data_IF_974522175749
#
_entry.id   IF_974522175749
#
_cell.length_a   1.000
_cell.length_b   1.000
_cell.length_c   1.000
_cell.angle_alpha   90.00
_cell.angle_beta   90.00
_cell.angle_gamma   90.00
#
_symmetry.space_group_name_H-M   'P 1'
#
loop_
_entity.id
_entity.type
_entity.pdbx_description
1 polymer ?
#
# COMPACT_ATOMS: atom_id res chain seq x y z
N UNK A 1 9.09 31.21 1.81
CA UNK A 1 7.78 30.25 1.91
C UNK A 1 7.88 28.94 2.76
N UNK A 2 7.46 29.17 3.75
CA UNK A 2 6.94 28.17 4.28
C UNK A 2 6.33 26.88 3.51
N UNK A 3 6.95 25.92 3.93
CA UNK A 3 5.61 24.42 2.80
C UNK A 3 4.99 24.20 3.95
N UNK A 4 3.70 24.46 3.16
CA UNK A 4 2.62 23.70 3.99
C UNK A 4 2.44 22.39 3.91
N UNK A 5 2.75 21.78 4.76
CA UNK A 5 2.46 20.42 4.94
C UNK A 5 1.20 19.82 4.77
N UNK A 6 0.59 18.99 3.54
CA UNK A 6 -0.52 18.52 3.01
C UNK A 6 -1.32 17.59 4.09
N UNK A 7 -2.28 16.66 3.76
CA UNK A 7 -2.95 15.97 4.79
C UNK A 7 -2.01 15.06 5.37
N UNK A 8 -1.41 14.05 4.12
CA UNK A 8 -0.91 13.23 4.45
C UNK A 8 0.40 13.21 4.59
N UNK A 9 0.92 14.15 4.31
CA UNK A 9 2.19 14.81 5.23
C UNK A 9 2.53 14.83 7.13
N UNK A 10 1.11 15.08 7.10
CA UNK A 10 1.21 15.31 8.44
C UNK A 10 0.41 13.92 8.95
N UNK A 11 0.24 12.77 8.23
CA UNK A 11 -0.06 12.05 8.84
C UNK A 11 0.35 10.42 8.22
N UNK A 12 0.79 10.55 7.19
CA UNK A 12 1.24 8.98 6.99
C UNK A 12 2.32 8.12 7.63
N UNK A 13 3.06 8.63 8.69
CA UNK A 13 4.09 7.94 9.75
C UNK A 13 2.94 7.57 10.56
N UNK A 14 1.88 7.41 11.01
CA UNK A 14 1.04 6.87 11.93
C UNK A 14 0.01 6.03 11.11
N UNK A 15 -0.42 6.35 9.86
CA UNK A 15 -1.13 5.36 9.20
C UNK A 15 -1.18 4.03 9.22
N UNK A 16 -0.37 3.56 9.23
CA UNK A 16 0.05 2.29 9.15
C UNK A 16 -0.37 1.59 10.90
N UNK A 17 -0.30 2.33 11.50
CA UNK A 17 0.06 1.89 13.16
C UNK A 17 -2.13 1.83 13.35
N UNK A 18 -2.44 3.05 12.80
CA UNK A 18 -3.92 2.92 12.66
C UNK A 18 -4.76 1.69 12.30
N UNK A 19 -4.08 1.55 10.88
CA UNK A 19 -4.93 -0.33 10.04
C UNK A 19 -4.58 -1.06 11.07
N UNK A 20 -3.37 -1.43 11.53
CA UNK A 20 -3.36 -2.76 12.32
C UNK A 20 -4.33 -2.66 13.26
N UNK A 21 -5.56 -2.39 13.16
CA UNK A 21 -6.44 -2.72 13.83
C UNK A 21 -7.52 -3.64 13.21
N UNK A 22 -7.38 -3.23 11.56
CA UNK A 22 -8.27 -4.26 10.74
C UNK A 22 -7.36 -5.41 10.21
N UNK A 23 -5.99 -5.48 10.72
CA UNK A 23 -5.08 -6.70 10.60
C UNK A 23 -5.73 -8.08 9.28
N UNK A 24 -6.74 -8.64 10.43
CA UNK A 24 -7.72 -9.73 9.83
C UNK A 24 -8.30 -9.20 8.32
N UNK A 25 -8.67 -8.50 7.92
CA UNK A 25 -9.41 -7.86 6.87
C UNK A 25 -8.12 -7.69 5.88
N UNK A 26 -6.98 -7.03 6.36
CA UNK A 26 -5.55 -6.63 5.31
C UNK A 26 -5.30 -8.27 5.00
N UNK A 27 -5.32 -9.62 5.73
CA UNK A 27 -4.47 -10.51 5.91
C UNK A 27 -5.29 -11.46 4.63
N UNK A 28 -6.58 -11.19 4.80
CA UNK A 28 -8.03 -11.74 3.65
C UNK A 28 -7.61 -10.83 2.59
N UNK A 29 -7.60 -9.75 2.53
CA UNK A 29 -7.30 -9.29 1.00
C UNK A 29 -5.89 -9.53 0.68
N UNK A 30 -4.62 -9.45 1.13
CA UNK A 30 -3.47 -10.23 0.21
C UNK A 30 -3.93 -12.02 0.26
N UNK A 31 -4.79 -12.95 0.71
CA UNK A 31 -4.34 -13.89 0.01
C UNK A 31 -5.66 -13.98 -0.84
N UNK A 32 -6.15 -13.00 -0.95
CA UNK A 32 -7.31 -12.55 -2.49
C UNK A 32 -6.40 -12.10 -3.87
N UNK A 33 -5.51 -11.51 -3.39
CA UNK A 33 -4.73 -10.68 -4.12
C UNK A 33 -3.73 -11.49 -4.74
N UNK A 34 -2.50 -11.97 -4.12
CA UNK A 34 -2.24 -12.87 -4.15
C UNK A 34 -1.63 -13.41 -5.66
N UNK A 35 -2.98 -14.52 -5.74
CA UNK A 35 -3.28 -15.55 -6.63
C UNK A 35 -3.15 -14.73 -8.70
N UNK A 36 -4.20 -13.82 -7.67
CA UNK A 36 -4.54 -12.92 -9.00
C UNK A 36 -3.19 -12.19 -9.64
N UNK A 37 -2.31 -11.63 -9.26
CA UNK A 37 -0.77 -10.91 -9.30
C UNK A 37 0.20 -11.97 -9.48
N UNK A 38 -0.13 -12.98 -9.58
CA UNK A 38 1.08 -13.76 -9.22
C UNK A 38 1.69 -14.26 -11.24
N UNK A 39 3.24 -13.77 -10.58
CA UNK A 39 3.92 -13.47 -11.84
C UNK A 39 3.35 -12.49 -13.29
N UNK A 40 2.43 -11.35 -12.68
CA UNK A 40 2.21 -10.18 -13.51
C UNK A 40 2.59 -9.20 -12.99
N UNK A 41 3.06 -7.87 -13.95
CA UNK A 41 3.42 -6.53 -13.66
C UNK A 41 2.51 -5.93 -13.25
N UNK A 42 2.64 -5.37 -12.31
CA UNK A 42 1.03 -4.74 -11.56
C UNK A 42 1.67 -2.94 -11.39
N UNK A 43 0.31 -2.09 -11.20
CA UNK A 43 0.64 -0.86 -11.18
C UNK A 43 -0.32 -0.71 -9.77
N UNK A 44 -0.01 -0.12 -8.82
CA UNK A 44 -0.93 0.00 -7.48
C UNK A 44 -0.86 1.53 -7.98
N UNK A 45 -2.33 2.43 -7.36
CA UNK A 45 -2.55 3.45 -7.78
C UNK A 45 -2.75 3.86 -5.95
N UNK A 46 -2.21 5.10 -6.03
CA UNK A 46 -2.75 5.71 -4.74
C UNK A 46 -2.27 4.50 -3.29
N UNK A 47 -1.12 4.51 -3.75
CA UNK A 47 -0.34 3.09 -2.81
C UNK A 47 -0.38 3.68 -1.64
N UNK A 48 -0.33 5.22 -0.63
CA UNK A 48 0.27 5.72 -0.19
C UNK A 48 1.02 4.94 0.57
N UNK A 49 1.41 4.69 2.04
CA UNK A 49 2.41 3.80 2.71
C UNK A 49 2.66 2.40 2.08
N UNK A 50 2.06 2.29 1.12
CA UNK A 50 3.00 0.96 0.24
C UNK A 50 2.50 -0.59 0.78
N UNK A 51 1.13 -0.74 1.84
CA UNK A 51 0.91 -1.40 2.60
C UNK A 51 0.05 -3.00 2.08
N UNK A 52 -0.27 -2.58 0.76
CA UNK A 52 -0.74 -3.46 0.25
C UNK A 52 0.82 -4.42 -1.22
N UNK A 53 1.17 -3.09 -1.74
CA UNK A 53 2.45 -3.41 -2.54
C UNK A 53 3.37 -4.23 -1.84
N UNK A 54 3.90 -3.74 -0.42
CA UNK A 54 4.56 -4.67 -0.08
C UNK A 54 4.40 -6.27 0.78
N UNK A 55 3.25 -6.80 0.59
CA UNK A 55 2.76 -7.58 1.26
C UNK A 55 2.68 -8.77 -0.38
N UNK A 56 2.04 -7.92 -1.24
CA UNK A 56 2.16 -8.98 -2.44
C UNK A 56 3.09 -8.77 -3.76
N UNK A 57 4.17 -8.33 -3.43
CA UNK A 57 5.40 -8.09 -4.06
C UNK A 57 5.88 -9.20 -4.51
N UNK A 58 5.89 -10.50 -3.39
CA UNK A 58 6.70 -11.73 -3.47
C UNK A 58 5.97 -12.83 -4.74
N UNK A 59 4.34 -12.13 -4.78
CA UNK A 59 3.79 -13.06 -5.85
C UNK A 59 3.92 -12.51 -7.60
N UNK A 60 4.11 -11.20 -7.45
CA UNK A 60 4.16 -10.51 -8.78
C UNK A 60 5.34 -10.63 -9.21
N UNK A 61 5.46 -10.73 -10.27
CA UNK A 61 6.59 -10.66 -11.22
C UNK A 61 7.44 -8.72 -11.45
N UNK A 62 7.00 -8.21 -11.28
CA UNK A 62 7.00 -6.62 -10.94
C UNK A 62 5.99 -5.66 -10.48
N UNK A 63 6.33 -4.39 -9.60
CA UNK A 63 5.12 -3.80 -8.82
C UNK A 63 5.88 -2.33 -8.94
N UNK A 64 5.11 -1.61 -9.96
CA UNK A 64 5.02 -0.39 -9.68
C UNK A 64 3.63 0.29 -8.91
N UNK A 65 4.52 1.14 -7.47
CA UNK A 65 3.36 1.42 -6.55
C UNK A 65 3.08 3.31 -6.63
N UNK A 66 2.61 3.90 -7.30
CA UNK A 66 2.57 5.46 -7.29
C UNK A 66 1.41 5.92 -6.52
N UNK A 67 1.91 7.07 -5.57
CA UNK A 67 0.88 7.74 -4.89
C UNK A 67 1.27 9.58 -5.22
N UNK A 68 0.46 10.50 -5.01
CA UNK A 68 0.15 12.05 -5.23
C UNK A 68 0.56 12.80 -3.94
N UNK A 69 0.92 11.46 -3.04
CA UNK A 69 1.24 12.80 -1.60
C UNK A 69 2.60 13.29 -1.19
#
# INVERSE_FOLDING_TARGET
MKERKTFWDKNAGRYDRFMRKDGAAYEMMYEMIQPVVRHKTVLELATGTGLIAKHIVNAAAHIEATDAS
#
